data_IF_190159238258
#
_entry.id   IF_190159238258
#
_cell.length_a   1.000
_cell.length_b   1.000
_cell.length_c   1.000
_cell.angle_alpha   90.00
_cell.angle_beta   90.00
_cell.angle_gamma   90.00
#
_symmetry.space_group_name_H-M   'P 1'
#
loop_
_entity.id
_entity.type
_entity.pdbx_description
1 polymer ?
#
# COMPACT_ATOMS: atom_id res chain seq x y z
N UNK A 1 -1.15 8.82 -14.22
CA UNK A 1 -1.19 8.71 -12.88
C UNK A 1 -0.91 9.86 -11.74
N UNK A 2 -1.94 10.15 -10.97
CA UNK A 2 -2.27 11.38 -10.51
C UNK A 2 -1.00 11.56 -9.24
N UNK A 3 -0.37 12.86 -9.23
CA UNK A 3 0.73 13.61 -8.44
C UNK A 3 0.61 13.18 -7.01
N UNK A 4 -0.57 12.94 -6.39
CA UNK A 4 -0.77 12.09 -5.18
C UNK A 4 0.08 10.66 -5.24
N UNK A 5 -0.94 10.11 -6.35
CA UNK A 5 -0.82 8.46 -5.77
C UNK A 5 0.46 8.32 -5.88
N UNK A 6 1.34 9.28 -6.64
CA UNK A 6 2.72 8.74 -7.17
C UNK A 6 3.63 8.83 -5.93
N UNK A 7 3.02 10.24 -5.27
CA UNK A 7 3.65 10.14 -3.84
C UNK A 7 3.26 9.21 -2.63
N UNK A 8 1.98 8.89 -2.85
CA UNK A 8 1.53 7.27 -1.81
C UNK A 8 2.31 6.18 -2.07
N UNK A 9 2.59 6.20 -3.68
CA UNK A 9 3.45 4.42 -3.99
C UNK A 9 4.59 4.79 -3.47
N UNK A 10 5.44 6.34 -3.50
CA UNK A 10 7.05 6.32 -3.47
C UNK A 10 7.00 6.10 -1.45
N UNK A 11 6.02 6.78 -0.78
CA UNK A 11 6.26 6.20 0.33
C UNK A 11 6.21 4.75 1.01
N UNK A 12 5.15 4.28 0.24
CA UNK A 12 4.78 2.47 0.83
C UNK A 12 6.13 1.78 -0.16
N UNK A 13 6.57 1.87 -1.23
CA UNK A 13 7.98 1.48 -1.83
C UNK A 13 9.26 1.85 -0.80
N UNK A 14 9.02 3.20 0.22
CA UNK A 14 10.28 3.31 0.61
C UNK A 14 10.07 2.54 2.10
N UNK A 15 8.64 2.19 2.55
CA UNK A 15 8.58 1.63 4.30
C UNK A 15 8.71 0.37 3.56
N UNK A 16 8.43 -0.40 2.64
CA UNK A 16 8.73 -1.85 2.35
C UNK A 16 10.22 -1.78 2.51
N UNK A 17 11.07 -1.05 1.64
CA UNK A 17 12.53 -1.00 1.32
C UNK A 17 13.37 -1.32 3.12
N UNK A 18 12.46 0.15 3.78
CA UNK A 18 12.77 0.06 5.40
C UNK A 18 13.23 -1.10 5.80
N UNK A 19 11.58 -2.26 6.09
CA UNK A 19 11.20 -3.27 6.41
C UNK A 19 11.56 -4.51 6.01
N UNK A 20 12.92 -4.53 4.95
CA UNK A 20 13.04 -5.57 4.16
C UNK A 20 12.46 -6.83 3.91
N UNK A 21 10.99 -5.55 3.01
CA UNK A 21 9.89 -6.54 2.56
C UNK A 21 9.21 -6.69 1.28
N UNK A 22 9.01 -7.50 0.72
CA UNK A 22 8.67 -7.39 -0.85
C UNK A 22 6.82 -7.01 -0.63
N UNK A 23 6.52 -6.76 -1.91
CA UNK A 23 5.21 -6.15 -1.87
C UNK A 23 3.87 -7.82 -2.28
N UNK A 24 4.50 -8.99 -2.37
CA UNK A 24 3.81 -10.53 -2.12
C UNK A 24 3.82 -10.83 -0.47
N UNK A 25 4.92 -10.58 0.12
CA UNK A 25 4.85 -10.49 1.70
C UNK A 25 3.81 -9.58 2.61
N UNK A 26 3.57 -8.28 1.41
CA UNK A 26 2.64 -7.42 2.59
C UNK A 26 1.18 -8.25 1.87
N UNK A 27 1.34 -8.56 0.62
CA UNK A 27 -0.11 -8.97 0.17
C UNK A 27 -0.60 -10.19 1.01
N UNK A 28 0.24 -11.45 1.15
CA UNK A 28 0.33 -12.08 2.16
C UNK A 28 -0.33 -11.57 3.68
N UNK A 29 0.52 -10.81 4.32
CA UNK A 29 -0.16 -10.00 5.35
C UNK A 29 -1.30 -9.75 5.42
N UNK A 30 -1.55 -8.99 4.77
CA UNK A 30 -3.28 -8.46 4.41
C UNK A 30 -3.85 -9.29 4.04
N UNK A 31 -3.90 -10.70 3.64
CA UNK A 31 -4.73 -11.46 3.10
C UNK A 31 -5.23 -11.20 1.78
N UNK A 32 -4.42 -10.98 0.85
CA UNK A 32 -4.83 -10.47 -0.24
C UNK A 32 -4.18 -11.49 -1.23
N UNK A 33 -4.36 -11.00 -2.57
CA UNK A 33 -3.80 -11.58 -3.86
C UNK A 33 -2.54 -10.51 -4.19
N UNK A 34 -1.58 -10.82 -4.67
CA UNK A 34 -0.74 -9.64 -4.81
C UNK A 34 -1.19 -8.83 -6.40
N UNK A 35 -1.50 -9.21 -6.86
CA UNK A 35 -2.36 -8.49 -7.76
C UNK A 35 -3.45 -7.29 -7.34
N UNK A 36 -3.94 -7.63 -5.97
CA UNK A 36 -4.46 -6.18 -5.31
C UNK A 36 -3.60 -5.08 -5.00
N UNK A 37 -2.47 -5.38 -4.27
CA UNK A 37 -1.53 -4.77 -4.08
C UNK A 37 -0.85 -4.17 -5.12
N UNK A 38 -0.74 -4.40 -5.88
CA UNK A 38 -0.42 -3.79 -7.20
C UNK A 38 -1.17 -2.81 -7.71
N UNK A 39 -2.85 -3.33 -7.82
CA UNK A 39 -3.87 -2.04 -8.73
C UNK A 39 -3.67 -1.19 -7.65
N UNK A 40 -3.90 -1.46 -5.89
CA UNK A 40 -3.79 -0.52 -4.84
C UNK A 40 -2.29 1.06 -4.75
N UNK A 41 -1.24 0.25 -5.44
CA UNK A 41 -0.03 1.03 -5.80
C UNK A 41 -0.27 1.71 -7.21
N UNK A 42 -0.78 0.99 -8.28
CA UNK A 42 -0.83 1.63 -9.88
C UNK A 42 -2.07 2.60 -9.99
N UNK A 43 -3.73 2.20 -9.11
CA UNK A 43 -4.56 3.18 -9.40
C UNK A 43 -5.34 3.63 -8.18
N UNK A 44 -3.94 3.66 -7.09
CA UNK A 44 -5.10 3.44 -5.87
C UNK A 44 -6.67 2.55 -5.59
N UNK A 45 -6.52 1.56 -6.36
CA UNK A 45 -8.24 0.76 -6.49
C UNK A 45 -7.67 -0.27 -5.53
N UNK A 46 -8.44 -0.24 -4.32
CA UNK A 46 -8.50 -1.28 -3.10
C UNK A 46 -9.58 -0.75 -2.44
N UNK A 47 -10.27 -1.95 -1.61
CA UNK A 47 -11.11 -1.16 -0.38
C UNK A 47 -10.48 -0.99 0.57
N UNK A 48 -11.14 0.21 1.95
CA UNK A 48 -10.90 0.81 2.69
C UNK A 48 -10.28 -0.05 3.65
N UNK A 49 -10.48 -1.70 3.89
CA UNK A 49 -10.12 -2.89 4.90
C UNK A 49 -8.60 -2.88 4.57
N UNK A 50 -8.99 -3.08 3.06
CA UNK A 50 -7.44 -3.17 2.56
C UNK A 50 -5.80 -2.31 2.80
N UNK A 51 -6.60 -0.82 2.47
CA UNK A 51 -5.75 0.48 2.88
C UNK A 51 -5.75 0.45 4.30
N UNK A 52 -6.27 0.18 4.79
CA UNK A 52 -6.34 0.37 6.28
C UNK A 52 -4.96 -0.65 7.02
N UNK A 53 -5.67 -1.81 6.48
CA UNK A 53 -4.51 -3.02 6.99
C UNK A 53 -3.31 -2.40 6.36
N UNK A 54 -3.03 -2.40 5.26
CA UNK A 54 -1.41 -2.17 4.35
C UNK A 54 -0.85 -1.01 5.08
N UNK A 55 -2.05 0.24 5.85
CA UNK A 55 -1.04 1.30 6.91
C UNK A 55 -0.42 0.70 8.13
N UNK A 56 -1.49 -0.15 9.15
CA UNK A 56 -1.19 -0.36 10.13
C UNK A 56 -0.25 -1.76 9.83
N UNK A 57 0.34 -2.66 9.28
CA UNK A 57 1.19 -3.06 8.71
C UNK A 57 2.78 -2.35 8.55
N UNK A 58 2.50 -1.76 7.98
CA UNK A 58 3.56 -0.57 7.52
C UNK A 58 3.88 0.57 8.70
N UNK A 59 3.24 0.50 9.34
CA UNK A 59 3.28 1.66 10.51
C UNK A 59 2.95 2.94 10.17
N UNK A 60 2.42 3.43 9.07
CA UNK A 60 2.72 4.44 8.54
C UNK A 60 1.50 5.48 8.52
N UNK A 61 1.24 6.67 8.76
CA UNK A 61 0.00 7.24 8.49
C UNK A 61 -0.81 6.97 7.02
N UNK A 62 -2.24 6.72 7.31
CA UNK A 62 -3.01 6.48 6.19
C UNK A 62 -2.83 7.21 4.90
N UNK A 63 -2.05 7.10 3.80
CA UNK A 63 -2.52 8.37 2.99
C UNK A 63 -3.33 8.18 1.73
N UNK A 64 -4.60 7.23 2.15
CA UNK A 64 -5.66 7.63 1.48
C UNK A 64 -6.75 8.18 2.16
N UNK A 65 -6.62 8.79 3.18
CA UNK A 65 -8.00 8.91 4.37
C UNK A 65 -9.03 9.76 3.81
N UNK A 66 -7.64 10.82 3.23
CA UNK A 66 -8.02 12.39 2.47
C UNK A 66 -8.44 12.57 0.91
N UNK A 67 -8.62 11.29 0.43
CA UNK A 67 -9.15 11.40 -1.02
C UNK A 67 -9.92 10.47 -1.21
#
# INVERSE_FOLDING_TARGET
MSKELKIIKAKIKTRLIELDMTQAELAKQVFVAPSVISELLKYGKGSDYVKEKVVDILGIENPWRNH
#
